data_IF_471228815803
#
_entry.id   IF_471228815803
#
_cell.length_a   1.000
_cell.length_b   1.000
_cell.length_c   1.000
_cell.angle_alpha   90.00
_cell.angle_beta   90.00
_cell.angle_gamma   90.00
#
_symmetry.space_group_name_H-M   'P 1'
#
loop_
_entity.id
_entity.type
_entity.pdbx_description
1 polymer ?
#
# COMPACT_ATOMS: atom_id res chain seq x y z
N UNK A 1 -24.34 22.75 -13.57
CA UNK A 1 -24.35 21.02 -14.31
C UNK A 1 -23.67 19.80 -14.01
N UNK A 2 -23.98 19.37 -12.41
CA UNK A 2 -22.96 18.59 -11.66
C UNK A 2 -22.78 17.32 -12.42
N UNK A 3 -21.55 17.16 -12.69
CA UNK A 3 -21.31 15.05 -13.13
C UNK A 3 -20.89 14.17 -12.13
N UNK A 4 -21.74 14.09 -11.64
CA UNK A 4 -21.73 12.59 -10.56
C UNK A 4 -21.34 11.67 -11.27
N UNK A 5 -19.75 11.62 -10.66
CA UNK A 5 -18.68 10.50 -11.21
C UNK A 5 -19.28 9.49 -9.76
N UNK A 6 -20.15 8.15 -9.64
CA UNK A 6 -19.79 7.61 -8.76
C UNK A 6 -20.38 6.14 -8.98
N UNK A 7 -19.55 5.96 -9.94
CA UNK A 7 -20.10 4.57 -10.21
C UNK A 7 -18.31 3.89 -11.08
N UNK A 8 -17.67 3.18 -9.95
CA UNK A 8 -16.47 2.65 -10.34
C UNK A 8 -16.14 2.14 -8.96
N UNK A 9 -16.80 1.66 -7.71
CA UNK A 9 -16.18 1.07 -6.47
C UNK A 9 -17.16 0.06 -5.65
N UNK A 10 -17.57 -0.61 -6.63
CA UNK A 10 -18.71 -2.11 -5.91
C UNK A 10 -17.91 -3.35 -6.37
N UNK A 11 -17.50 -3.75 -7.01
CA UNK A 11 -16.56 -5.04 -7.68
C UNK A 11 -15.48 -5.86 -7.06
N UNK A 12 -14.98 -5.44 -5.76
CA UNK A 12 -13.09 -5.77 -5.76
C UNK A 12 -13.63 -5.52 -4.01
N UNK A 13 -14.57 -6.06 -3.33
CA UNK A 13 -15.27 -6.23 -1.65
C UNK A 13 -14.44 -7.97 -1.58
N UNK A 14 -14.19 -8.49 -1.88
CA UNK A 14 -14.44 -10.11 -1.53
C UNK A 14 -12.86 -10.85 -1.32
N UNK A 15 -11.88 -9.97 -2.15
CA UNK A 15 -10.49 -10.53 -1.89
C UNK A 15 -9.38 -10.14 -1.16
N UNK A 16 -9.59 -9.29 -0.04
CA UNK A 16 -9.10 -8.76 0.52
C UNK A 16 -10.25 -8.35 2.62
N UNK A 17 -9.66 -9.07 3.28
CA UNK A 17 -10.06 -8.96 4.47
C UNK A 17 -10.31 -7.35 4.83
N UNK A 18 -11.34 -6.75 4.48
CA UNK A 18 -11.61 -5.20 4.79
C UNK A 18 -10.65 -4.86 5.52
N UNK A 19 -9.85 -3.55 4.72
CA UNK A 19 -9.14 -2.93 5.75
C UNK A 19 -9.67 -3.05 7.15
N UNK A 20 -9.50 -3.09 8.03
CA UNK A 20 -9.85 -3.58 9.37
C UNK A 20 -9.00 -2.35 10.31
N UNK A 21 -9.60 -1.25 10.17
CA UNK A 21 -9.03 0.43 10.11
C UNK A 21 -8.60 0.05 11.94
N UNK A 22 -7.18 0.33 11.44
CA UNK A 22 -6.21 0.92 12.64
C UNK A 22 -6.39 2.13 12.29
N UNK A 23 -7.68 2.98 13.15
CA UNK A 23 -8.21 4.02 13.17
C UNK A 23 -7.03 4.67 13.58
N UNK A 24 -5.65 5.47 13.09
CA UNK A 24 -5.41 6.91 13.53
C UNK A 24 -5.89 7.82 12.67
N UNK A 25 -6.06 8.82 13.12
CA UNK A 25 -6.20 10.29 13.29
C UNK A 25 -5.63 10.21 11.24
N UNK A 26 -6.92 10.78 10.68
CA UNK A 26 -7.00 11.27 9.38
C UNK A 26 -5.32 12.65 9.57
N UNK A 27 -4.67 12.43 9.01
CA UNK A 27 -3.78 13.55 8.78
C UNK A 27 -3.41 14.15 7.22
N UNK A 28 -3.58 15.58 6.85
CA UNK A 28 -3.60 16.07 5.80
C UNK A 28 -1.97 16.24 5.58
N UNK A 29 -1.04 16.02 5.02
CA UNK A 29 0.61 16.43 4.69
C UNK A 29 0.53 17.17 3.84
N UNK A 30 1.84 18.26 4.03
CA UNK A 30 2.26 19.48 3.21
C UNK A 30 2.61 18.68 1.81
N UNK A 31 2.62 19.99 0.81
CA UNK A 31 3.23 19.25 -0.78
C UNK A 31 4.62 19.15 -0.71
N UNK A 32 5.46 19.28 0.10
CA UNK A 32 6.90 19.28 0.82
C UNK A 32 7.14 18.04 1.04
N UNK A 33 6.33 16.79 1.55
CA UNK A 33 6.35 15.43 1.39
C UNK A 33 5.63 14.46 0.94
N UNK A 34 5.50 15.03 -0.29
CA UNK A 34 4.38 14.44 -1.24
C UNK A 34 5.73 13.60 -2.34
N UNK A 35 7.06 13.78 -2.60
CA UNK A 35 8.03 12.64 -2.78
C UNK A 35 7.93 11.73 -1.93
N UNK A 36 7.53 11.46 -0.47
CA UNK A 36 7.74 10.37 -0.02
C UNK A 36 6.36 9.51 -0.31
N UNK A 37 5.15 10.38 -0.38
CA UNK A 37 4.10 9.76 -0.51
C UNK A 37 4.26 8.88 -2.14
N UNK A 38 4.99 9.84 -3.19
CA UNK A 38 5.42 8.83 -4.77
C UNK A 38 6.18 7.68 -4.36
N UNK A 39 7.02 7.87 -3.20
CA UNK A 39 7.86 6.83 -3.42
C UNK A 39 7.17 5.65 -2.68
N UNK A 40 6.25 5.72 -1.82
CA UNK A 40 5.55 4.35 -1.13
C UNK A 40 4.39 4.09 -2.19
N UNK A 41 3.47 5.21 -3.43
CA UNK A 41 2.92 5.19 -4.03
C UNK A 41 3.79 3.95 -5.16
N UNK A 42 4.56 4.77 -5.77
CA UNK A 42 5.43 3.89 -6.45
C UNK A 42 6.00 2.50 -6.67
N UNK A 43 5.69 2.18 -4.75
CA UNK A 43 6.41 1.10 -4.05
C UNK A 43 5.35 0.02 -4.49
N UNK A 44 4.16 0.64 -3.97
CA UNK A 44 2.62 -0.17 -3.36
C UNK A 44 2.10 -1.04 -5.39
N UNK A 45 2.42 0.34 -6.27
CA UNK A 45 1.87 -0.44 -7.81
C UNK A 45 3.14 -0.92 -8.49
N UNK A 46 4.39 -1.29 -8.20
CA UNK A 46 5.30 -1.88 -8.17
C UNK A 46 4.93 -3.55 -7.74
N UNK A 47 4.83 -3.63 -6.65
CA UNK A 47 3.75 -5.01 -6.17
C UNK A 47 2.67 -5.27 -6.18
N UNK A 48 1.81 -4.45 -7.01
CA UNK A 48 0.15 -4.53 -7.32
C UNK A 48 0.63 -5.06 -8.88
N UNK A 49 1.67 -4.60 -9.35
CA UNK A 49 2.01 -5.08 -10.60
C UNK A 49 2.57 -6.87 -10.98
N UNK A 50 3.70 -6.87 -10.28
CA UNK A 50 3.98 -8.31 -9.62
C UNK A 50 3.16 -8.81 -9.29
N UNK A 51 1.64 -8.80 -8.18
CA UNK A 51 0.89 -9.68 -8.08
C UNK A 51 0.13 -9.23 -9.27
N UNK A 52 -0.31 -9.08 -10.21
CA UNK A 52 -1.10 -8.60 -11.28
C UNK A 52 -0.25 -10.13 -12.09
N UNK A 53 0.96 -10.13 -12.18
CA UNK A 53 1.44 -11.15 -13.03
C UNK A 53 1.95 -12.46 -12.64
N UNK A 54 2.12 -12.13 -11.65
CA UNK A 54 1.63 -13.54 -10.50
C UNK A 54 0.65 -14.24 -10.50
N UNK A 55 -0.59 -13.45 -10.49
CA UNK A 55 -2.37 -14.04 -10.93
C UNK A 55 -2.49 -14.73 -12.31
N UNK A 56 -1.78 -13.77 -13.34
CA UNK A 56 -1.80 -14.62 -14.14
C UNK A 56 -0.96 -15.78 -15.02
N UNK A 57 0.11 -16.34 -13.97
CA UNK A 57 0.85 -17.42 -14.07
C UNK A 57 0.06 -19.04 -13.24
N UNK A 58 -1.03 -18.43 -13.02
CA UNK A 58 -1.48 -19.53 -11.80
C UNK A 58 -0.70 -20.03 -10.26
N UNK A 59 0.26 -18.89 -10.24
CA UNK A 59 1.27 -19.49 -9.16
C UNK A 59 0.68 -19.07 -7.83
N UNK A 60 0.94 -19.74 -6.66
CA UNK A 60 0.66 -19.36 -5.36
C UNK A 60 1.02 -17.92 -5.49
N UNK A 61 0.25 -16.93 -5.17
CA UNK A 61 0.23 -15.16 -5.05
C UNK A 61 1.46 -15.34 -3.99
N UNK A 62 1.64 -15.65 -2.98
CA UNK A 62 2.49 -15.52 -1.80
C UNK A 62 3.87 -15.84 -2.19
N UNK A 63 4.12 -16.92 -2.77
CA UNK A 63 5.19 -17.94 -3.23
C UNK A 63 6.09 -16.90 -4.57
N UNK A 64 5.01 -17.02 -5.34
CA UNK A 64 5.55 -16.04 -6.23
C UNK A 64 6.08 -14.19 -6.38
N UNK A 65 5.18 -13.56 -5.03
CA UNK A 65 5.75 -12.31 -5.02
C UNK A 65 6.95 -12.33 -3.61
N UNK A 66 6.97 -13.55 -3.37
CA UNK A 66 8.20 -14.14 -2.85
C UNK A 66 9.68 -13.85 -3.38
N UNK A 67 9.37 -14.34 -5.09
CA UNK A 67 10.02 -14.64 -5.82
C UNK A 67 10.48 -13.05 -6.53
N UNK A 68 9.42 -12.42 -6.30
CA UNK A 68 9.37 -10.93 -7.01
C UNK A 68 10.03 -9.97 -5.67
N UNK A 69 11.03 -10.31 -4.93
CA UNK A 69 11.31 -9.74 -3.95
C UNK A 69 11.63 -8.69 -3.56
N UNK A 70 11.94 -7.66 -4.75
CA UNK A 70 12.46 -6.51 -5.24
C UNK A 70 11.98 -5.45 -5.14
N UNK A 71 9.72 -5.73 -5.42
CA UNK A 71 9.11 -4.88 -5.25
C UNK A 71 8.56 -4.79 -3.87
N UNK A 72 8.18 -5.65 -3.11
CA UNK A 72 7.89 -5.56 -1.89
C UNK A 72 9.42 -4.69 -0.89
N UNK A 73 10.77 -5.52 -1.07
CA UNK A 73 11.90 -4.63 -0.55
C UNK A 73 11.27 -2.79 -0.93
N UNK A 74 11.01 -2.76 -2.38
CA UNK A 74 11.28 -1.15 -2.87
C UNK A 74 10.12 -0.34 -1.97
N UNK A 75 8.43 -1.14 -1.84
CA UNK A 75 7.62 -0.82 -0.54
C UNK A 75 8.29 -0.94 0.85
N UNK A 76 8.72 -1.71 1.06
CA UNK A 76 9.22 -1.81 2.92
C UNK A 76 10.57 -0.58 3.26
N UNK A 77 11.45 -0.59 2.10
CA UNK A 77 12.14 0.87 2.13
C UNK A 77 11.53 2.04 1.83
N UNK A 78 10.85 2.56 0.82
CA UNK A 78 10.03 3.28 1.06
C UNK A 78 9.62 3.69 2.01
N UNK A 79 8.27 2.85 2.98
CA UNK A 79 7.72 3.16 4.13
C UNK A 79 8.62 3.76 5.18
N UNK A 80 9.66 2.72 5.06
CA UNK A 80 10.54 2.55 6.45
C UNK A 80 10.96 4.31 6.41
N UNK A 81 11.92 4.66 4.86
CA UNK A 81 11.95 6.33 4.62
C UNK A 81 11.34 7.10 5.42
N UNK A 82 9.82 7.16 4.82
CA UNK A 82 8.62 8.02 5.06
C UNK A 82 8.75 8.06 6.65
N UNK A 83 8.51 6.93 7.25
CA UNK A 83 8.40 6.56 8.96
C UNK A 83 10.08 7.27 9.56
N UNK A 84 11.14 7.09 9.38
CA UNK A 84 12.12 7.33 9.40
C UNK A 84 12.20 8.98 9.41
N UNK A 85 11.97 10.04 8.13
CA UNK A 85 11.88 11.05 8.14
C UNK A 85 10.18 12.07 9.15
N UNK A 86 9.41 10.92 8.82
CA UNK A 86 7.72 11.41 9.36
C UNK A 86 7.84 10.36 10.27
N UNK A 87 8.20 10.35 11.75
CA UNK A 87 7.84 10.08 12.60
C UNK A 87 6.20 9.70 12.96
N UNK A 88 5.92 11.01 13.00
CA UNK A 88 4.33 11.45 13.32
C UNK A 88 3.35 10.96 12.49
N UNK A 89 3.46 9.92 11.22
CA UNK A 89 2.57 9.26 9.95
C UNK A 89 2.97 8.17 10.52
N UNK A 90 3.41 7.30 11.86
CA UNK A 90 3.35 6.03 12.20
C UNK A 90 1.64 5.86 13.06
N UNK A 91 1.16 4.65 12.74
CA UNK A 91 -0.55 4.98 13.04
C UNK A 91 -0.76 5.69 11.86
N UNK A 92 -1.34 6.79 11.61
CA UNK A 92 -1.99 7.27 11.25
C UNK A 92 -2.60 7.14 9.74
N UNK A 93 -3.65 7.81 9.11
CA UNK A 93 -4.30 7.70 8.01
C UNK A 93 -3.86 8.69 6.72
N UNK A 94 -2.76 8.66 6.13
CA UNK A 94 -2.44 10.04 4.93
C UNK A 94 -3.59 10.29 4.13
N UNK A 95 -3.82 11.40 4.05
CA UNK A 95 -4.95 11.84 2.59
C UNK A 95 -3.89 13.52 2.28
N UNK A 96 -4.06 12.64 0.71
CA UNK A 96 -2.79 13.77 -0.38
C UNK A 96 -3.37 13.53 -1.68
N UNK A 97 -3.85 14.75 -2.25
CA UNK A 97 -4.58 14.49 -3.72
C UNK A 97 -5.44 13.90 -4.12
N UNK A 98 -5.97 13.15 -3.40
CA UNK A 98 -7.56 12.33 -3.51
C UNK A 98 -6.69 10.61 -3.31
N UNK A 99 -5.82 10.76 -2.52
CA UNK A 99 -5.37 9.42 -2.61
C UNK A 99 -5.04 9.06 -0.77
N UNK A 100 -5.45 8.02 -0.30
CA UNK A 100 -5.69 7.56 1.08
C UNK A 100 -4.63 6.51 0.99
N UNK A 101 -3.37 7.04 1.96
CA UNK A 101 -2.75 5.49 2.34
C UNK A 101 -2.64 5.50 3.90
N UNK A 102 -3.60 3.89 4.48
CA UNK A 102 -3.00 3.73 5.54
C UNK A 102 -2.35 3.00 6.11
N UNK A 103 -1.25 4.30 6.62
CA UNK A 103 0.42 3.62 7.19
C UNK A 103 0.03 2.19 7.83
N UNK A 104 -1.15 1.81 8.35
CA UNK A 104 -0.57 0.79 9.74
C UNK A 104 -1.29 -0.38 8.86
N UNK A 105 -1.80 -0.35 7.85
CA UNK A 105 -2.04 -1.49 7.10
C UNK A 105 -1.09 -1.90 6.07
N UNK A 106 -0.63 -0.89 5.36
CA UNK A 106 1.10 -0.82 4.48
C UNK A 106 1.27 -1.44 5.59
N UNK A 107 2.14 -1.30 6.41
CA UNK A 107 2.84 -1.99 7.53
C UNK A 107 2.99 -3.50 7.91
N UNK A 108 1.73 -3.30 8.35
CA UNK A 108 0.80 -5.16 8.00
C UNK A 108 1.21 -5.99 7.17
N UNK A 109 0.87 -5.34 5.91
CA UNK A 109 0.99 -6.29 4.26
C UNK A 109 1.99 -6.73 4.27
N UNK A 110 3.12 -5.90 4.40
CA UNK A 110 4.94 -5.64 4.21
C UNK A 110 5.15 -7.08 4.97
N UNK A 111 4.94 -7.13 6.26
CA UNK A 111 4.70 -7.81 7.74
C UNK A 111 4.45 -8.99 6.94
N UNK A 112 3.58 -9.09 7.10
CA UNK A 112 2.50 -10.36 6.90
C UNK A 112 2.91 -10.93 4.99
N UNK A 113 3.38 -10.37 3.85
CA UNK A 113 4.01 -10.90 3.10
C UNK A 113 5.43 -11.75 3.36
N UNK A 114 6.27 -10.54 3.80
CA UNK A 114 7.65 -10.68 4.34
C UNK A 114 7.76 -12.06 5.47
N UNK A 115 6.99 -12.23 5.80
CA UNK A 115 6.56 -13.81 7.37
C UNK A 115 6.49 -14.87 5.95
N UNK A 116 5.38 -14.66 5.08
CA UNK A 116 5.30 -15.62 4.27
C UNK A 116 6.62 -16.10 3.14
N UNK A 117 7.30 -15.51 3.24
CA UNK A 117 8.17 -15.45 2.45
C UNK A 117 9.82 -15.79 3.12
N UNK A 118 9.61 -16.03 4.37
CA UNK A 118 10.96 -16.62 5.28
C UNK A 118 10.22 -18.07 6.21
N UNK A 119 9.32 -18.48 5.84
CA UNK A 119 8.35 -19.60 5.55
C UNK A 119 9.20 -20.31 4.84
#
# INVERSE_FOLDING_TARGET
MGFNLRFGLIFLVTLMPAFTNAAGETIQIKDEDAPLLHEIDDGLSSLMDAAGECRSTDSNLYECLCTESTSLKKLDSALRTALDKKPEWKGETIYHDGVTLQIPSLEKQVEDVQKHCSA
#
